data_IF_812798457413
#
_entry.id   IF_812798457413
#
_cell.length_a   1.000
_cell.length_b   1.000
_cell.length_c   1.000
_cell.angle_alpha   90.00
_cell.angle_beta   90.00
_cell.angle_gamma   90.00
#
_symmetry.space_group_name_H-M   'P 1'
#
loop_
_entity.id
_entity.type
_entity.pdbx_description
1 polymer ?
#
# COMPACT_ATOMS: atom_id res chain seq x y z
N UNK A 1 -18.99 -31.50 57.86
CA UNK A 1 -19.31 -30.54 58.14
C UNK A 1 -20.75 -30.12 57.43
N UNK A 2 -21.67 -29.38 58.29
CA UNK A 2 -23.29 -29.33 57.95
C UNK A 2 -23.43 -28.10 56.91
N UNK A 3 -24.06 -28.63 55.68
CA UNK A 3 -24.52 -27.24 54.68
C UNK A 3 -25.34 -25.91 55.25
N UNK A 4 -25.77 -26.00 56.54
CA UNK A 4 -26.10 -24.92 57.51
C UNK A 4 -24.47 -23.51 57.74
N UNK A 5 -23.36 -24.46 57.59
CA UNK A 5 -22.04 -23.04 57.95
C UNK A 5 -21.22 -23.43 56.94
N UNK A 6 -21.71 -23.33 55.62
CA UNK A 6 -21.21 -22.92 54.57
C UNK A 6 -22.16 -21.76 54.04
N UNK A 7 -23.57 -21.69 54.10
CA UNK A 7 -24.50 -20.48 53.64
C UNK A 7 -23.95 -19.03 54.61
N UNK A 8 -23.67 -19.39 55.79
CA UNK A 8 -23.33 -18.17 56.56
C UNK A 8 -22.01 -17.39 56.38
N UNK A 9 -21.13 -18.37 55.70
CA UNK A 9 -19.80 -17.91 55.65
C UNK A 9 -19.45 -17.28 53.86
N UNK A 10 -20.73 -17.44 53.38
CA UNK A 10 -20.58 -16.46 52.24
C UNK A 10 -21.39 -14.98 52.20
N UNK A 11 -21.80 -14.28 53.20
CA UNK A 11 -22.55 -13.20 53.38
C UNK A 11 -22.00 -12.23 53.98
N UNK A 12 -20.66 -12.68 54.76
CA UNK A 12 -20.06 -11.85 55.61
C UNK A 12 -18.19 -11.16 54.93
N UNK A 13 -18.14 -11.56 53.92
CA UNK A 13 -16.86 -11.25 53.10
C UNK A 13 -15.46 -11.23 53.64
N UNK A 14 -15.25 -11.93 54.57
CA UNK A 14 -14.25 -12.43 55.11
C UNK A 14 -13.71 -13.84 55.01
N UNK A 15 -12.69 -13.84 53.86
CA UNK A 15 -11.67 -14.37 53.28
C UNK A 15 -10.42 -14.24 53.31
N UNK A 16 -9.14 -14.50 53.90
CA UNK A 16 -7.90 -14.05 53.90
C UNK A 16 -7.36 -14.14 52.26
N UNK A 17 -6.82 -12.85 52.07
CA UNK A 17 -6.93 -12.85 50.56
C UNK A 17 -5.00 -13.49 50.35
N UNK A 18 -5.51 -14.64 49.44
CA UNK A 18 -4.75 -15.45 48.62
C UNK A 18 -3.95 -14.69 47.53
N UNK A 19 -2.81 -14.63 48.25
CA UNK A 19 -1.68 -13.91 46.88
C UNK A 19 -1.75 -14.64 45.56
N UNK A 20 -1.77 -13.74 44.72
CA UNK A 20 -1.93 -14.41 43.27
C UNK A 20 -0.94 -15.63 43.11
N UNK A 21 -0.83 -16.44 42.45
CA UNK A 21 -0.04 -16.89 41.62
C UNK A 21 0.71 -16.73 40.92
N UNK A 22 2.23 -17.05 40.76
CA UNK A 22 2.86 -16.11 39.97
C UNK A 22 2.40 -16.40 38.78
N UNK A 23 2.38 -15.62 37.48
CA UNK A 23 2.41 -16.15 35.96
C UNK A 23 3.16 -17.21 35.39
N UNK A 24 2.58 -17.90 34.96
CA UNK A 24 2.90 -19.21 34.22
C UNK A 24 4.55 -18.40 33.63
N UNK A 25 5.35 -19.36 33.45
CA UNK A 25 6.83 -19.11 32.23
C UNK A 25 5.81 -18.73 30.98
N UNK A 26 6.23 -17.80 30.39
CA UNK A 26 5.67 -17.55 28.57
C UNK A 26 6.22 -18.70 28.28
N UNK A 27 4.67 -19.67 27.53
CA UNK A 27 4.89 -20.55 26.64
C UNK A 27 5.26 -19.45 25.35
N UNK A 28 5.96 -19.48 24.58
CA UNK A 28 6.18 -18.97 23.47
C UNK A 28 5.50 -19.56 22.38
N UNK A 29 3.94 -18.92 21.90
CA UNK A 29 3.08 -19.28 21.16
C UNK A 29 4.22 -19.90 20.19
N UNK A 30 3.40 -20.47 19.25
CA UNK A 30 4.37 -20.92 17.89
C UNK A 30 3.89 -19.63 16.66
N UNK A 31 4.53 -19.09 16.76
CA UNK A 31 4.39 -18.12 15.38
C UNK A 31 3.82 -18.42 14.75
N UNK A 32 2.22 -18.17 14.39
CA UNK A 32 1.70 -18.79 13.44
C UNK A 32 1.79 -17.72 11.76
N UNK A 33 2.78 -18.13 11.70
CA UNK A 33 3.33 -17.49 9.98
C UNK A 33 2.31 -16.98 9.31
N UNK A 34 1.60 -15.97 8.95
CA UNK A 34 0.41 -15.56 8.03
C UNK A 34 1.16 -15.30 7.08
N UNK A 35 0.27 -16.32 6.17
CA UNK A 35 0.65 -17.04 4.93
C UNK A 35 0.82 -14.74 3.80
N UNK A 36 1.88 -14.74 3.41
CA UNK A 36 2.85 -13.49 2.87
C UNK A 36 1.76 -13.55 1.47
N UNK A 37 0.64 -12.57 1.81
CA UNK A 37 0.35 -12.29 0.76
C UNK A 37 0.68 -11.73 -0.30
N UNK A 38 0.67 -12.11 -1.90
CA UNK A 38 1.62 -11.11 -2.58
C UNK A 38 1.47 -9.55 -2.34
N UNK A 39 2.41 -9.37 -2.15
CA UNK A 39 2.86 -7.82 -2.40
C UNK A 39 1.87 -7.60 -3.80
N UNK A 40 0.05 -6.70 -3.66
CA UNK A 40 -0.08 -6.17 -4.44
C UNK A 40 1.19 -5.57 -5.35
N UNK A 41 1.13 -5.25 -6.41
CA UNK A 41 1.98 -4.37 -6.91
C UNK A 41 1.13 -2.53 -7.27
N UNK A 42 1.38 -2.24 -5.85
CA UNK A 42 1.24 -0.85 -5.72
C UNK A 42 1.58 0.47 -6.82
N UNK A 43 0.75 0.75 -7.38
CA UNK A 43 1.76 1.93 -7.87
C UNK A 43 2.04 3.02 -7.15
N UNK A 44 3.58 3.36 -7.45
CA UNK A 44 4.16 4.16 -6.69
C UNK A 44 3.73 5.63 -5.98
N UNK A 45 2.54 6.09 -7.93
CA UNK A 45 1.92 7.43 -7.72
C UNK A 45 0.35 7.23 -6.82
N UNK A 46 -0.01 6.18 -6.32
CA UNK A 46 -1.39 5.58 -5.44
C UNK A 46 -1.32 5.38 -4.31
N UNK A 47 -1.38 6.31 -2.93
CA UNK A 47 -1.50 6.03 -1.52
C UNK A 47 -2.80 5.25 -1.60
N UNK A 48 -3.96 5.78 -2.03
CA UNK A 48 -5.19 6.07 -2.38
C UNK A 48 -5.59 5.01 -2.58
N UNK A 49 -5.03 3.82 -2.90
CA UNK A 49 -5.74 2.48 -3.08
C UNK A 49 -6.17 1.22 -2.41
N UNK A 50 -5.78 1.41 -0.97
CA UNK A 50 -6.68 1.60 0.32
C UNK A 50 -8.32 1.47 -0.15
N UNK A 51 -8.45 2.62 -0.58
CA UNK A 51 -9.69 3.38 -0.40
C UNK A 51 -10.71 3.02 -2.13
N UNK A 52 -10.24 1.66 -2.52
CA UNK A 52 -10.57 1.56 -3.63
C UNK A 52 -10.28 2.41 -4.98
N UNK A 53 -9.22 3.22 -4.63
CA UNK A 53 -8.81 4.11 -6.31
C UNK A 53 -7.85 3.40 -6.96
N UNK A 54 -8.07 3.45 -8.23
CA UNK A 54 -7.23 3.02 -8.88
C UNK A 54 -6.76 4.42 -10.36
N UNK A 55 -5.78 3.64 -11.05
CA UNK A 55 -4.84 4.26 -12.20
C UNK A 55 -5.07 3.44 -13.67
N UNK A 56 -6.03 3.69 -14.36
CA UNK A 56 -6.05 3.22 -15.82
C UNK A 56 -4.84 4.12 -16.16
N UNK A 57 -3.53 3.79 -16.46
CA UNK A 57 -2.29 4.00 -17.40
C UNK A 57 -2.52 3.93 -18.70
N UNK A 58 -2.48 4.98 -19.66
CA UNK A 58 -2.17 5.18 -20.82
C UNK A 58 -1.29 4.63 -21.50
N UNK A 59 -0.87 3.93 -22.31
CA UNK A 59 -0.01 3.84 -22.90
C UNK A 59 0.69 4.09 -24.79
N UNK A 60 0.77 5.09 -24.75
CA UNK A 60 1.21 6.10 -25.72
C UNK A 60 1.74 5.63 -26.78
N UNK A 61 1.88 5.96 -27.94
CA UNK A 61 2.87 5.54 -28.87
C UNK A 61 3.86 6.72 -28.77
N UNK A 62 5.00 6.55 -28.59
CA UNK A 62 6.27 7.23 -28.79
C UNK A 62 6.26 8.81 -29.05
N UNK A 63 6.79 9.50 -28.65
CA UNK A 63 6.59 10.96 -29.54
C UNK A 63 5.17 11.71 -29.05
N UNK A 64 4.11 11.04 -28.50
CA UNK A 64 2.76 11.46 -28.14
C UNK A 64 3.01 12.31 -26.63
N UNK A 65 2.91 13.65 -26.60
CA UNK A 65 2.20 13.84 -25.47
C UNK A 65 1.21 13.98 -24.84
N UNK A 66 0.92 13.44 -23.41
CA UNK A 66 -0.17 12.78 -22.72
C UNK A 66 -0.16 13.25 -21.58
N UNK A 67 -0.77 13.20 -20.74
CA UNK A 67 -1.23 13.83 -19.28
C UNK A 67 -1.23 12.47 -18.47
N UNK A 68 -0.05 12.32 -17.86
CA UNK A 68 0.18 11.04 -16.72
C UNK A 68 0.20 11.88 -15.24
N UNK A 69 -0.67 10.83 -14.71
CA UNK A 69 -1.19 10.67 -13.17
C UNK A 69 0.45 10.50 -12.59
N UNK A 70 0.73 11.67 -12.01
CA UNK A 70 1.97 12.02 -10.97
C UNK A 70 1.68 11.19 -9.69
N UNK A 71 0.61 11.46 -8.93
CA UNK A 71 0.43 11.32 -7.67
C UNK A 71 -1.02 11.37 -7.35
N UNK A 72 -2.06 10.33 -6.95
CA UNK A 72 -3.01 10.36 -6.17
C UNK A 72 -2.89 10.10 -4.82
N UNK A 73 -3.32 10.93 -3.97
CA UNK A 73 -3.29 11.21 -2.64
C UNK A 73 -5.06 10.84 -2.05
N UNK A 74 -5.05 10.32 -0.89
CA UNK A 74 -6.03 10.47 -0.22
C UNK A 74 -5.97 11.28 0.91
N UNK A 75 -6.17 12.44 1.37
CA UNK A 75 -6.06 13.58 2.30
C UNK A 75 -5.87 13.07 3.79
N UNK A 76 -4.97 13.27 4.56
CA UNK A 76 -4.92 12.98 6.05
C UNK A 76 -6.43 13.32 6.64
N UNK A 77 -6.78 13.14 7.80
CA UNK A 77 -7.87 13.98 8.93
C UNK A 77 -7.33 15.47 8.86
N UNK A 78 -6.47 15.64 8.96
CA UNK A 78 -5.30 17.38 8.96
C UNK A 78 -5.12 17.74 7.94
N UNK A 79 -5.00 17.34 6.90
CA UNK A 79 -5.33 18.26 5.51
C UNK A 79 -6.79 18.08 5.21
N UNK A 80 -7.67 17.13 5.18
CA UNK A 80 -8.82 17.55 4.78
C UNK A 80 -9.50 18.40 5.16
N UNK A 81 -9.89 18.41 6.95
CA UNK A 81 -10.27 19.50 7.51
C UNK A 81 -11.98 19.63 7.75
N UNK A 82 -12.21 18.25 7.01
CA UNK A 82 -13.67 17.86 6.79
C UNK A 82 -14.56 17.86 5.75
N UNK A 83 -13.81 18.28 4.77
CA UNK A 83 -13.63 18.44 3.25
C UNK A 83 -14.09 17.01 2.67
N UNK A 84 -14.94 17.28 1.37
CA UNK A 84 -15.33 15.87 0.88
C UNK A 84 -15.33 16.69 -0.87
N UNK A 85 -13.70 16.06 -1.11
CA UNK A 85 -13.84 17.22 -2.42
C UNK A 85 -12.61 16.31 -3.29
N UNK A 86 -12.51 16.39 -4.56
CA UNK A 86 -11.09 15.76 -5.21
C UNK A 86 -10.75 17.33 -5.90
N UNK A 87 -9.48 17.38 -5.49
CA UNK A 87 -8.50 17.91 -6.01
C UNK A 87 -7.57 17.99 -6.51
N UNK A 88 -7.78 19.19 -8.06
CA UNK A 88 -7.19 18.67 -9.18
C UNK A 88 -6.08 19.36 -9.59
N UNK A 89 -4.59 19.01 -9.87
CA UNK A 89 -3.53 19.58 -10.61
C UNK A 89 -3.13 19.23 -11.73
N UNK A 90 -2.47 20.35 -12.73
CA UNK A 90 -2.42 19.87 -14.22
C UNK A 90 -0.74 20.83 -14.34
N UNK A 91 0.42 19.78 -14.44
CA UNK A 91 1.47 20.35 -14.09
C UNK A 91 2.08 20.19 -15.54
N UNK A 92 3.01 21.33 -15.94
CA UNK A 92 3.87 21.07 -17.01
C UNK A 92 4.83 20.08 -16.73
N UNK A 93 5.80 20.21 -18.08
CA UNK A 93 6.82 18.62 -18.08
C UNK A 93 7.73 19.27 -16.88
N UNK A 94 8.23 20.61 -16.50
CA UNK A 94 9.27 20.86 -15.84
C UNK A 94 8.41 20.73 -13.95
N UNK A 95 6.98 20.68 -14.24
CA UNK A 95 6.16 20.44 -12.70
C UNK A 95 5.74 21.31 -12.20
N UNK A 96 5.84 22.67 -13.25
CA UNK A 96 4.96 24.09 -12.57
C UNK A 96 3.73 23.72 -12.93
N UNK A 97 2.67 24.58 -12.61
CA UNK A 97 1.29 24.62 -12.64
C UNK A 97 0.91 24.91 -14.11
N UNK A 98 0.60 24.72 -14.99
CA UNK A 98 0.05 24.78 -16.47
C UNK A 98 -1.55 25.24 -16.21
N UNK A 99 -1.56 26.72 -15.77
CA UNK A 99 -3.42 27.31 -16.09
C UNK A 99 -4.06 27.30 -16.95
N UNK A 100 -5.25 27.30 -17.32
CA UNK A 100 -6.22 26.83 -17.71
C UNK A 100 -6.56 25.88 -18.66
N UNK A 101 -5.52 24.62 -18.07
CA UNK A 101 -5.58 23.57 -17.83
C UNK A 101 -7.26 22.69 -17.42
N UNK A 102 -7.98 22.22 -18.38
CA UNK A 102 -9.02 21.61 -17.86
C UNK A 102 -8.83 20.20 -17.55
N UNK A 103 -9.54 19.59 -16.69
CA UNK A 103 -9.96 17.97 -16.07
C UNK A 103 -11.55 18.08 -16.45
N UNK A 104 -11.79 16.76 -16.52
CA UNK A 104 -12.96 16.37 -16.47
C UNK A 104 -13.36 15.40 -15.38
N UNK A 105 -14.27 15.50 -14.93
CA UNK A 105 -14.87 14.38 -13.73
C UNK A 105 -16.18 13.88 -13.91
N UNK A 106 -16.53 12.10 -14.20
CA UNK A 106 -17.51 12.09 -14.64
C UNK A 106 -17.92 10.70 -13.50
N UNK A 107 -19.13 10.58 -13.71
CA UNK A 107 -19.69 9.80 -12.29
C UNK A 107 -21.34 9.55 -13.19
N UNK A 108 -21.66 8.52 -12.40
CA UNK A 108 -22.89 7.62 -13.14
C UNK A 108 -23.97 9.10 -13.43
N UNK A 109 -24.41 9.08 -14.21
CA UNK A 109 -25.29 10.13 -14.75
C UNK A 109 -24.87 11.54 -15.01
N UNK A 110 -23.84 11.76 -15.14
CA UNK A 110 -23.12 13.01 -15.57
C UNK A 110 -21.32 13.08 -15.50
N UNK A 111 -21.18 14.55 -16.14
CA UNK A 111 -20.14 14.79 -16.11
C UNK A 111 -19.69 16.65 -15.74
N UNK A 112 -18.80 16.50 -15.20
CA UNK A 112 -18.13 18.30 -15.40
C UNK A 112 -16.65 18.75 -15.92
N UNK A 113 -16.73 19.42 -16.52
CA UNK A 113 -15.45 19.64 -16.65
C UNK A 113 -14.66 21.17 -15.82
N UNK A 114 -13.89 21.09 -15.61
CA UNK A 114 -12.85 21.90 -14.16
C UNK A 114 -11.82 22.88 -14.79
N UNK A 115 -11.73 24.06 -14.73
CA UNK A 115 -10.17 24.58 -15.18
C UNK A 115 -9.52 24.99 -14.25
N UNK A 116 -8.40 24.66 -14.58
CA UNK A 116 -7.10 24.85 -13.58
C UNK A 116 -6.99 26.63 -13.20
N UNK A 117 -7.50 27.17 -12.50
CA UNK A 117 -7.33 28.59 -12.77
C UNK A 117 -6.67 28.73 -11.41
N UNK A 118 -7.13 28.17 -10.08
CA UNK A 118 -6.90 28.61 -8.58
C UNK A 118 -5.39 29.06 -8.44
N UNK A 119 -4.75 29.98 -7.37
CA UNK A 119 -3.63 30.47 -7.16
C UNK A 119 -2.44 29.28 -6.67
N UNK A 120 -1.31 28.99 -7.02
CA UNK A 120 -0.38 28.45 -6.39
C UNK A 120 -0.08 27.64 -5.04
N UNK A 121 -0.64 28.13 -3.84
CA UNK A 121 -0.86 28.08 -3.15
C UNK A 121 -1.82 27.42 -2.68
N UNK A 122 -3.22 26.92 -3.06
CA UNK A 122 -3.80 25.56 -2.87
C UNK A 122 -3.92 25.39 -4.68
N UNK A 123 -4.66 23.85 -4.40
CA UNK A 123 -5.05 23.02 -5.16
C UNK A 123 -5.69 23.52 -6.61
N UNK A 124 -5.03 23.47 -8.21
CA UNK A 124 -5.69 24.10 -8.93
C UNK A 124 -6.88 24.00 -9.25
N UNK A 125 -7.92 23.32 -8.95
CA UNK A 125 -9.08 23.14 -9.29
C UNK A 125 -9.73 21.89 -8.21
N UNK A 126 -10.92 22.04 -7.83
CA UNK A 126 -11.32 21.35 -6.84
C UNK A 126 -13.45 20.73 -7.43
N UNK A 127 -13.43 19.75 -7.47
CA UNK A 127 -14.90 19.30 -7.27
C UNK A 127 -15.63 18.51 -6.30
N UNK A 128 -16.80 19.32 -5.85
CA UNK A 128 -17.22 18.30 -4.37
C UNK A 128 -17.92 16.93 -4.63
N UNK A 129 -17.44 16.10 -3.94
CA UNK A 129 -18.19 15.02 -4.04
C UNK A 129 -19.18 14.16 -3.36
N UNK A 130 -20.43 14.09 -3.81
CA UNK A 130 -21.66 13.90 -3.28
C UNK A 130 -21.59 12.12 -2.82
N UNK A 131 -22.40 12.76 -1.57
CA UNK A 131 -22.92 11.44 -1.01
C UNK A 131 -23.31 10.00 -1.88
N UNK A 132 -22.57 9.01 -2.11
CA UNK A 132 -22.28 7.97 -2.31
C UNK A 132 -22.19 7.55 -3.64
N UNK A 133 -21.44 9.19 -4.45
CA UNK A 133 -21.34 9.15 -5.63
C UNK A 133 -19.37 8.57 -5.94
N UNK A 134 -19.19 7.86 -6.83
CA UNK A 134 -17.66 7.63 -7.03
C UNK A 134 -17.86 7.97 -9.06
N UNK A 135 -16.35 8.85 -8.65
CA UNK A 135 -16.28 9.73 -9.87
C UNK A 135 -14.82 8.92 -10.51
N UNK A 136 -14.98 9.67 -11.30
CA UNK A 136 -13.85 9.32 -12.25
C UNK A 136 -12.63 10.96 -12.80
N UNK A 137 -11.59 11.45 -12.82
CA UNK A 137 -10.93 11.95 -13.15
C UNK A 137 -9.52 11.66 -14.56
N UNK A 138 -9.54 12.44 -15.65
CA UNK A 138 -8.89 12.67 -16.59
C UNK A 138 -8.79 14.31 -16.91
N UNK A 139 -7.77 14.27 -17.78
CA UNK A 139 -7.63 15.78 -17.93
C UNK A 139 -8.21 15.71 -19.63
N UNK A 140 -8.73 16.94 -20.19
CA UNK A 140 -8.44 17.11 -21.62
C UNK A 140 -7.70 17.83 -22.39
N UNK A 141 -7.74 17.40 -23.72
CA UNK A 141 -7.12 17.76 -24.73
C UNK A 141 -6.05 17.01 -25.20
N UNK A 142 -5.59 16.19 -24.47
CA UNK A 142 -4.24 15.51 -24.91
C UNK A 142 -4.85 13.66 -24.24
N UNK A 143 -4.59 12.86 -24.81
CA UNK A 143 -4.85 11.99 -24.28
C UNK A 143 -4.19 11.85 -23.05
N UNK A 144 -5.06 11.19 -21.71
CA UNK A 144 -4.75 11.15 -20.49
C UNK A 144 -4.94 9.91 -20.07
N UNK A 145 -3.68 9.87 -18.59
CA UNK A 145 -4.20 8.36 -17.70
C UNK A 145 -5.71 8.79 -17.11
N UNK A 146 -6.29 7.86 -16.64
CA UNK A 146 -7.91 8.08 -15.62
C UNK A 146 -7.50 7.78 -14.48
N UNK A 147 -7.92 8.50 -13.36
CA UNK A 147 -8.24 7.66 -11.85
C UNK A 147 -9.46 7.52 -11.88
N UNK A 148 -9.81 6.42 -10.85
CA UNK A 148 -11.32 5.98 -11.01
C UNK A 148 -11.24 5.88 -9.64
N UNK A 149 -12.78 5.75 -8.96
CA UNK A 149 -13.10 4.95 -7.94
C UNK A 149 -13.19 6.36 -6.60
N UNK A 150 -12.64 7.26 -6.64
CA UNK A 150 -12.98 8.47 -6.21
C UNK A 150 -13.98 8.96 -5.18
N UNK A 151 -14.36 8.65 -4.08
CA UNK A 151 -15.63 8.90 -3.45
C UNK A 151 -15.09 9.53 -2.09
N UNK A 152 -16.52 10.27 -1.44
CA UNK A 152 -16.33 10.17 0.28
C UNK A 152 -16.79 9.41 1.11
N UNK A 153 -17.48 8.36 0.20
CA UNK A 153 -18.29 7.45 1.32
C UNK A 153 -17.06 6.31 1.91
N UNK A 154 -16.84 6.44 2.40
CA UNK A 154 -15.45 5.82 3.59
C UNK A 154 -15.46 5.83 4.98
N UNK A 155 -15.12 4.48 5.81
CA UNK A 155 -15.33 4.95 7.44
C UNK A 155 -15.21 5.91 7.66
N UNK A 156 -15.44 5.92 9.11
CA UNK A 156 -14.29 7.35 9.74
C UNK A 156 -13.51 7.36 10.57
N UNK A 157 -12.42 7.79 10.36
CA UNK A 157 -10.95 7.95 10.83
C UNK A 157 -10.93 8.62 11.72
N UNK A 158 -11.43 7.97 13.09
CA UNK A 158 -11.22 8.70 14.26
C UNK A 158 -9.56 9.31 14.48
N UNK A 159 -9.50 10.58 15.41
CA UNK A 159 -7.77 10.52 16.47
C UNK A 159 -7.46 9.23 17.13
N UNK A 160 -6.21 9.37 17.57
CA UNK A 160 -6.15 8.54 18.19
C UNK A 160 -6.28 8.35 19.70
N UNK A 161 -7.05 9.59 20.30
CA UNK A 161 -8.01 9.62 21.47
C UNK A 161 -9.23 9.15 20.72
N UNK A 162 -10.00 8.93 19.78
CA UNK A 162 -11.17 8.77 19.64
C UNK A 162 -11.83 9.76 19.25
N UNK A 163 -11.68 11.27 19.57
CA UNK A 163 -12.29 12.26 18.99
C UNK A 163 -12.93 12.14 17.30
N UNK A 164 -12.99 13.02 17.30
CA UNK A 164 -14.02 12.95 15.02
C UNK A 164 -12.31 13.65 14.96
N UNK A 165 -12.31 13.20 13.63
CA UNK A 165 -11.16 13.62 13.30
C UNK A 165 -11.76 14.81 12.13
N UNK A 166 -10.74 15.00 11.06
CA UNK A 166 -11.09 15.36 9.53
C UNK A 166 -11.75 14.53 8.51
N UNK A 167 -11.30 13.76 8.83
CA UNK A 167 -12.15 12.32 8.00
C UNK A 167 -13.09 11.45 8.50
N UNK A 168 -14.85 11.86 8.17
CA UNK A 168 -15.20 10.87 8.43
C UNK A 168 -16.48 10.76 7.15
N UNK A 169 -17.39 9.81 7.36
CA UNK A 169 -18.56 9.15 6.55
C UNK A 169 -19.06 10.60 5.89
N UNK A 170 -18.43 10.10 4.01
CA UNK A 170 -18.97 11.66 3.32
C UNK A 170 -17.90 12.45 3.83
N UNK A 171 -17.03 12.66 4.32
CA UNK A 171 -15.88 14.03 4.24
C UNK A 171 -14.58 12.82 3.97
N UNK A 172 -14.23 12.18 2.99
CA UNK A 172 -13.11 12.27 2.38
C UNK A 172 -12.34 12.80 1.01
N UNK A 173 -11.32 13.38 0.95
CA UNK A 173 -10.90 14.21 0.27
C UNK A 173 -9.90 13.66 -0.54
N UNK A 174 -9.38 13.63 -2.11
CA UNK A 174 -8.30 13.03 -2.76
C UNK A 174 -8.15 14.33 -3.27
N UNK A 175 -6.50 14.32 -3.35
CA UNK A 175 -5.97 14.98 -4.63
C UNK A 175 -5.10 14.17 -5.61
N UNK A 176 -5.33 14.74 -6.96
CA UNK A 176 -5.05 14.25 -8.01
C UNK A 176 -4.25 15.01 -8.68
N UNK A 177 -2.71 14.87 -9.10
CA UNK A 177 -1.73 15.62 -10.02
C UNK A 177 -1.55 15.23 -10.95
N UNK A 178 -2.05 15.55 -12.08
CA UNK A 178 -1.24 15.31 -13.47
C UNK A 178 -0.42 15.93 -14.02
N UNK A 179 0.73 15.08 -14.58
CA UNK A 179 1.62 16.30 -15.15
C UNK A 179 1.94 15.82 -16.63
N UNK A 180 2.25 16.82 -17.43
CA UNK A 180 1.96 16.61 -19.06
C UNK A 180 3.34 15.80 -19.59
N UNK A 181 3.40 14.78 -20.12
CA UNK A 181 4.60 13.84 -20.16
C UNK A 181 4.40 13.69 -21.76
N UNK A 182 5.97 13.55 -22.35
CA UNK A 182 6.08 13.31 -23.63
C UNK A 182 6.27 11.55 -23.14
N UNK A 183 5.61 10.68 -23.95
CA UNK A 183 5.64 9.47 -24.30
C UNK A 183 7.42 9.17 -24.77
N UNK A 184 8.40 8.93 -23.87
CA UNK A 184 9.24 8.13 -24.49
C UNK A 184 9.44 7.22 -25.73
N UNK A 185 10.36 7.30 -25.98
CA UNK A 185 10.88 5.75 -27.06
C UNK A 185 10.59 4.57 -26.33
N UNK A 186 9.75 3.87 -26.63
CA UNK A 186 10.45 2.31 -25.90
C UNK A 186 11.42 1.84 -26.26
N UNK A 187 12.90 2.89 -25.34
CA UNK A 187 13.94 2.09 -24.80
C UNK A 187 13.15 0.83 -23.95
N UNK A 188 13.92 -0.28 -24.58
CA UNK A 188 12.89 -0.96 -23.09
C UNK A 188 13.56 -1.19 -22.07
N UNK A 189 12.02 -1.08 -21.80
CA UNK A 189 11.89 -0.80 -20.33
C UNK A 189 12.61 -1.49 -19.57
N UNK A 190 13.46 -1.37 -18.17
CA UNK A 190 14.02 -2.01 -17.84
C UNK A 190 13.82 -4.01 -17.60
N UNK A 191 13.94 -5.00 -18.22
CA UNK A 191 13.29 -6.09 -18.12
C UNK A 191 12.95 -5.92 -16.40
N UNK A 192 11.72 -6.57 -16.49
CA UNK A 192 11.12 -6.72 -15.21
C UNK A 192 11.67 -7.69 -14.26
N UNK A 193 12.44 -7.47 -13.37
CA UNK A 193 13.15 -7.54 -12.26
C UNK A 193 13.24 -9.46 -12.56
N UNK A 194 14.49 -9.86 -13.08
CA UNK A 194 14.69 -11.17 -13.95
C UNK A 194 14.27 -12.32 -12.37
N UNK A 195 13.01 -12.96 -13.09
CA UNK A 195 12.40 -13.70 -12.13
C UNK A 195 13.43 -14.58 -11.29
N UNK A 196 13.34 -14.21 -10.12
CA UNK A 196 14.49 -14.44 -8.99
C UNK A 196 14.49 -15.75 -9.18
N UNK A 197 15.49 -16.61 -9.65
CA UNK A 197 15.24 -18.13 -9.84
C UNK A 197 15.69 -18.48 -8.03
N UNK A 198 15.14 -19.66 -8.17
CA UNK A 198 15.52 -20.44 -7.26
C UNK A 198 15.72 -21.67 -6.87
N UNK A 199 17.24 -21.89 -6.20
CA UNK A 199 17.99 -22.72 -6.48
C UNK A 199 17.32 -23.33 -4.70
N UNK A 200 16.94 -24.71 -4.64
CA UNK A 200 16.36 -25.16 -3.41
C UNK A 200 16.77 -26.99 -3.65
N UNK A 201 16.84 -27.86 -1.99
CA UNK A 201 17.40 -28.73 -2.35
C UNK A 201 17.77 -29.15 -0.55
N UNK A 202 17.92 -30.66 -0.17
CA UNK A 202 18.09 -31.37 0.76
C UNK A 202 19.21 -32.02 0.73
N UNK A 203 20.27 -31.98 1.40
CA UNK A 203 21.58 -32.55 1.78
C UNK A 203 21.13 -33.76 2.72
N UNK A 204 21.33 -35.02 2.48
CA UNK A 204 21.40 -36.16 3.38
C UNK A 204 22.72 -35.98 4.61
N UNK A 205 21.86 -36.05 5.93
CA UNK A 205 23.21 -36.06 6.97
C UNK A 205 24.16 -34.67 6.71
N UNK A 206 23.48 -33.46 6.03
CA UNK A 206 24.29 -32.22 5.95
C UNK A 206 23.72 -31.41 7.21
N UNK A 207 23.29 -31.89 8.34
CA UNK A 207 23.29 -30.65 9.30
C UNK A 207 24.69 -30.56 9.78
N UNK A 208 24.73 -28.91 10.08
CA UNK A 208 25.93 -28.32 10.52
C UNK A 208 27.13 -28.18 9.63
N UNK A 209 26.67 -28.63 8.49
CA UNK A 209 27.49 -28.40 7.37
C UNK A 209 27.28 -27.38 6.41
N UNK A 210 28.50 -26.84 5.93
CA UNK A 210 28.81 -25.16 5.16
C UNK A 210 27.72 -25.59 3.70
N UNK A 211 26.94 -24.83 3.37
CA UNK A 211 26.66 -24.88 2.37
C UNK A 211 27.19 -23.11 1.36
N UNK A 212 28.30 -23.65 0.66
CA UNK A 212 28.87 -22.26 -0.80
C UNK A 212 27.78 -22.25 -1.60
N UNK A 213 27.47 -21.17 -1.98
CA UNK A 213 27.13 -20.68 -3.80
C UNK A 213 28.18 -20.04 -4.35
N UNK A 214 28.71 -20.69 -5.46
CA UNK A 214 29.64 -19.73 -6.40
C UNK A 214 28.93 -19.69 -7.78
N UNK A 215 29.23 -18.69 -8.50
CA UNK A 215 29.19 -18.66 -10.18
C UNK A 215 30.35 -17.61 -10.59
N UNK A 216 30.63 -17.96 -11.53
CA UNK A 216 31.73 -18.27 -12.06
C UNK A 216 33.22 -18.13 -10.98
N UNK A 217 33.23 -19.20 -10.21
CA UNK A 217 34.04 -18.96 -9.48
C UNK A 217 34.22 -17.92 -8.28
N UNK A 218 33.24 -17.12 -8.27
CA UNK A 218 33.09 -16.34 -6.90
C UNK A 218 31.76 -16.72 -6.44
N UNK A 219 32.10 -16.70 -5.03
CA UNK A 219 31.44 -17.20 -3.56
C UNK A 219 30.32 -16.25 -3.44
N UNK A 220 29.02 -16.21 -3.85
CA UNK A 220 27.83 -15.47 -3.79
C UNK A 220 27.47 -15.62 -2.18
N UNK A 221 27.20 -16.77 -1.62
CA UNK A 221 26.91 -16.70 -0.60
C UNK A 221 27.03 -17.94 -0.27
N UNK A 222 27.31 -18.24 1.20
CA UNK A 222 27.19 -19.32 2.42
C UNK A 222 26.86 -19.40 3.36
N UNK A 223 26.17 -20.34 4.26
CA UNK A 223 25.77 -20.77 5.51
C UNK A 223 25.35 -22.27 5.86
N UNK A 224 25.39 -22.24 7.21
CA UNK A 224 25.11 -23.42 7.72
C UNK A 224 23.53 -24.35 7.28
N UNK A 225 23.67 -25.47 6.74
CA UNK A 225 22.50 -26.27 6.57
C UNK A 225 21.94 -26.65 8.13
N UNK A 226 20.40 -26.01 7.92
CA UNK A 226 19.80 -26.31 9.16
C UNK A 226 19.35 -28.13 9.27
N UNK A 227 18.55 -28.20 10.34
CA UNK A 227 18.10 -29.27 10.72
C UNK A 227 17.44 -30.31 9.80
N UNK A 228 18.10 -31.25 9.72
CA UNK A 228 17.23 -31.95 8.37
C UNK A 228 17.95 -31.74 6.87
N UNK A 229 18.93 -30.93 7.10
CA UNK A 229 20.40 -30.94 5.95
C UNK A 229 19.26 -29.87 4.54
N UNK A 230 17.95 -29.43 4.52
CA UNK A 230 17.30 -28.31 3.42
C UNK A 230 18.26 -27.22 3.26
N UNK A 231 17.70 -26.65 2.04
CA UNK A 231 18.53 -25.13 1.70
C UNK A 231 17.25 -24.41 0.70
N UNK A 232 17.43 -23.40 0.18
CA UNK A 232 16.73 -22.66 -0.12
C UNK A 232 17.59 -21.62 -0.59
N UNK A 233 17.88 -21.03 -1.44
CA UNK A 233 18.19 -19.81 -2.12
C UNK A 233 17.79 -19.38 -3.55
N UNK A 234 17.32 -17.62 -3.24
CA UNK A 234 16.60 -16.89 -3.40
C UNK A 234 17.21 -15.91 -4.84
N UNK A 235 16.85 -15.05 -5.50
CA UNK A 235 16.93 -14.00 -5.91
C UNK A 235 18.35 -14.33 -6.98
N UNK A 236 18.40 -15.59 -7.42
CA UNK A 236 19.41 -15.85 -8.22
C UNK A 236 19.40 -15.21 -10.04
N UNK A 237 20.18 -15.01 -10.80
CA UNK A 237 19.66 -14.55 -12.12
C UNK A 237 20.17 -15.57 -12.72
N UNK A 238 19.57 -15.85 -13.51
CA UNK A 238 19.66 -16.74 -14.82
C UNK A 238 21.37 -17.02 -14.69
N UNK A 239 21.68 -18.19 -14.94
CA UNK A 239 23.74 -18.43 -15.12
C UNK A 239 23.41 -19.84 -14.32
N UNK A 240 24.69 -20.29 -14.65
CA UNK A 240 25.64 -21.31 -14.09
C UNK A 240 26.06 -21.34 -12.66
N UNK A 241 25.44 -21.93 -11.63
CA UNK A 241 25.68 -21.93 -10.42
C UNK A 241 26.40 -23.16 -10.08
N UNK A 242 27.75 -23.03 -8.80
CA UNK A 242 28.14 -24.04 -8.37
C UNK A 242 27.40 -24.46 -6.83
N UNK A 243 26.98 -25.61 -6.30
CA UNK A 243 27.21 -25.73 -4.82
C UNK A 243 28.48 -26.45 -4.06
N UNK A 244 28.95 -25.94 -3.26
CA UNK A 244 29.97 -26.38 -2.40
C UNK A 244 29.18 -27.40 -0.88
N UNK A 245 29.15 -28.09 -0.58
CA UNK A 245 29.29 -28.52 0.63
C UNK A 245 30.29 -29.44 1.54
N UNK A 246 31.20 -28.62 2.65
CA UNK A 246 32.26 -28.61 3.30
C UNK A 246 31.85 -28.54 4.70
#
# INVERSE_FOLDING_TARGET
MNWLQRFVRWLTGDLPEKAPPPPPPAEEAPTREMPNAPARDVDPANDAGAYGVTITRLNPPPGTTYWRVKRVHHLTPAENGGSHHIYVDALDEAGKRLYGSQAKVTWAGGEQTLTVDKPANEAGTNYPVYKWQKCAVEMVGTPSDTVHGLSSSHPDEPNPNGSQSGNTLFHHSFLVEFQRTLAAPTESAPPPPAAAGIIQGRVNGGEGLTLQLHRAGELLAQGKLGRGGAFRLRSLDPGVYTLRIL
#
